data_IF_184389969413
#
_entry.id   IF_184389969413
#
_cell.length_a   1.000
_cell.length_b   1.000
_cell.length_c   1.000
_cell.angle_alpha   90.00
_cell.angle_beta   90.00
_cell.angle_gamma   90.00
#
_symmetry.space_group_name_H-M   'P 1'
#
loop_
_entity.id
_entity.type
_entity.pdbx_description
1 polymer ?
#
# COMPACT_ATOMS: atom_id res chain seq x y z
N UNK A 1 -18.10 -13.55 -20.20
CA UNK A 1 -18.06 -12.96 -18.48
C UNK A 1 -17.42 -14.23 -17.24
N UNK A 2 -16.15 -13.45 -17.33
CA UNK A 2 -15.70 -13.94 -16.34
C UNK A 2 -15.84 -13.33 -15.20
N UNK A 3 -16.48 -14.12 -14.13
CA UNK A 3 -16.24 -14.12 -12.87
C UNK A 3 -15.64 -13.13 -11.84
N UNK A 4 -16.44 -12.36 -11.52
CA UNK A 4 -16.23 -11.81 -9.94
C UNK A 4 -16.35 -13.10 -9.01
N UNK A 5 -14.84 -13.12 -8.18
CA UNK A 5 -14.85 -13.91 -6.76
C UNK A 5 -13.61 -15.00 -7.23
N UNK A 6 -12.36 -14.25 -7.74
CA UNK A 6 -11.56 -14.74 -7.66
C UNK A 6 -10.70 -14.37 -6.52
N UNK A 7 -10.47 -14.18 -5.12
CA UNK A 7 -9.59 -14.58 -3.97
C UNK A 7 -8.06 -14.84 -4.22
N UNK A 8 -7.25 -13.97 -4.60
CA UNK A 8 -5.90 -14.15 -5.12
C UNK A 8 -4.79 -13.31 -4.37
N UNK A 9 -4.84 -13.88 -3.57
CA UNK A 9 -3.58 -13.86 -2.28
C UNK A 9 -3.01 -12.53 -1.94
N UNK A 10 -3.18 -12.66 -0.33
CA UNK A 10 -3.40 -12.39 1.05
C UNK A 10 -1.84 -12.86 0.84
N UNK A 11 -0.63 -12.03 -0.07
CA UNK A 11 0.53 -11.91 0.38
C UNK A 11 1.02 -11.64 1.67
N UNK A 12 0.91 -12.82 2.37
CA UNK A 12 1.71 -13.32 4.07
C UNK A 12 2.93 -12.35 4.45
N UNK A 13 3.11 -11.50 4.15
CA UNK A 13 4.44 -10.68 4.54
C UNK A 13 3.26 -10.32 6.25
N UNK A 14 2.93 -10.91 7.24
CA UNK A 14 2.44 -11.10 8.69
C UNK A 14 2.09 -9.37 8.37
N UNK A 15 0.58 -9.15 8.36
CA UNK A 15 -0.35 -7.86 8.25
C UNK A 15 -0.33 -7.98 9.79
N UNK A 16 0.42 -7.55 10.18
CA UNK A 16 -0.22 -7.27 12.10
C UNK A 16 -1.73 -7.25 12.16
N UNK A 17 -1.99 -8.28 12.84
CA UNK A 17 -3.55 -7.69 12.96
C UNK A 17 -3.49 -6.48 13.57
N UNK A 18 -4.90 -5.80 13.13
CA UNK A 18 -5.22 -4.50 13.65
C UNK A 18 -5.49 -4.54 15.25
N UNK A 19 -5.68 -6.01 16.04
CA UNK A 19 -6.05 -5.55 17.41
C UNK A 19 -4.55 -5.84 17.68
N UNK A 20 -3.48 -6.59 17.45
CA UNK A 20 -2.11 -6.72 17.75
C UNK A 20 -1.58 -5.68 18.21
N UNK A 21 -1.75 -4.72 16.83
CA UNK A 21 -0.99 -3.33 16.83
C UNK A 21 -1.02 -2.12 17.59
N UNK A 22 -2.89 -2.50 17.94
CA UNK A 22 -3.84 -1.04 19.01
C UNK A 22 -3.63 -1.40 20.21
N UNK A 23 -3.18 -3.05 20.84
CA UNK A 23 -2.40 -3.12 21.80
C UNK A 23 -1.35 -3.22 22.13
N UNK A 24 -0.44 -3.21 21.71
CA UNK A 24 1.26 -3.29 21.40
C UNK A 24 1.91 -1.86 21.05
N UNK A 25 1.29 -1.21 20.82
CA UNK A 25 1.50 0.55 20.24
C UNK A 25 0.69 1.70 20.41
N UNK A 26 0.67 2.39 20.61
CA UNK A 26 -0.26 3.82 20.53
C UNK A 26 -0.03 3.98 19.14
N UNK A 27 -1.10 3.35 18.30
CA UNK A 27 -1.41 3.35 17.15
C UNK A 27 -2.61 3.11 16.95
N UNK A 28 -3.58 3.91 16.00
CA UNK A 28 -4.85 3.48 15.44
C UNK A 28 -5.23 3.17 14.17
N UNK A 29 -5.91 2.03 13.51
CA UNK A 29 -6.23 2.13 12.48
C UNK A 29 -6.87 2.83 11.72
N UNK A 30 -6.98 3.98 11.14
CA UNK A 30 -8.13 5.11 10.65
C UNK A 30 -8.80 5.06 9.02
N UNK A 31 -8.30 4.12 8.29
CA UNK A 31 -8.45 3.71 6.89
C UNK A 31 -7.84 2.07 6.51
N UNK A 32 -8.53 1.57 6.06
CA UNK A 32 -7.92 0.20 5.49
C UNK A 32 -8.54 0.37 4.09
N UNK A 33 -8.43 0.72 2.44
CA UNK A 33 -8.97 0.56 1.37
C UNK A 33 -8.37 0.04 0.74
N UNK A 34 -9.01 -0.33 -0.51
CA UNK A 34 -8.33 -1.28 -1.91
C UNK A 34 -7.69 0.03 -2.34
N UNK A 35 -6.29 -0.03 -2.79
CA UNK A 35 -5.60 1.16 -3.75
C UNK A 35 -6.27 0.58 -4.93
N UNK A 36 -7.17 0.88 -5.15
CA UNK A 36 -7.78 0.91 -6.58
C UNK A 36 -6.76 1.41 -7.77
N UNK A 37 -6.68 0.43 -8.87
CA UNK A 37 -6.24 0.93 -9.88
C UNK A 37 -4.31 1.18 -9.71
N UNK A 38 -3.86 0.49 -9.04
CA UNK A 38 -2.49 0.02 -8.67
C UNK A 38 -1.92 -1.05 -9.44
N UNK A 39 -2.91 -1.74 -9.17
CA UNK A 39 -2.71 -3.70 -10.62
C UNK A 39 -2.31 -2.91 -11.91
N UNK A 40 -1.01 -3.47 -12.43
CA UNK A 40 -0.85 -3.68 -13.55
C UNK A 40 -1.65 -3.84 -14.92
N UNK A 41 -1.97 -2.93 -15.64
CA UNK A 41 -2.97 -3.59 -16.78
C UNK A 41 -2.60 -5.29 -18.02
N UNK A 42 -3.51 -5.45 -18.52
CA UNK A 42 -3.48 -6.74 -19.15
C UNK A 42 -4.27 -7.70 -19.65
N UNK A 43 -4.20 -8.38 -20.19
CA UNK A 43 -5.20 -9.59 -20.46
C UNK A 43 -5.75 -10.38 -18.97
N UNK A 44 -4.68 -10.10 -18.32
CA UNK A 44 -4.65 -10.53 -17.06
C UNK A 44 -4.65 -9.41 -16.29
N UNK A 45 -5.08 -8.96 -15.66
CA UNK A 45 -4.70 -7.80 -14.66
C UNK A 45 -4.28 -8.52 -12.98
N UNK A 46 -3.48 -7.10 -13.05
CA UNK A 46 -2.54 -7.34 -11.62
C UNK A 46 -3.16 -7.04 -10.31
N UNK A 47 -3.73 -7.82 -9.47
CA UNK A 47 -3.82 -7.25 -8.37
C UNK A 47 -3.68 -5.63 -7.55
N UNK A 48 -4.50 -5.13 -6.89
CA UNK A 48 -4.76 -4.14 -6.22
C UNK A 48 -3.92 -4.47 -4.93
N UNK A 49 -3.45 -3.48 -4.73
CA UNK A 49 -2.55 -2.81 -3.31
C UNK A 49 -3.74 -2.58 -2.36
N UNK A 50 -3.29 -2.62 -0.90
CA UNK A 50 -3.85 -1.95 -0.23
C UNK A 50 -3.47 -0.19 0.52
N UNK A 51 -4.27 0.40 0.93
CA UNK A 51 -4.10 1.77 1.60
C UNK A 51 -4.55 1.16 3.07
N UNK A 52 -3.46 1.59 3.94
CA UNK A 52 -3.81 1.71 4.95
C UNK A 52 -3.35 3.09 6.17
N UNK A 53 -4.12 3.70 6.82
CA UNK A 53 -3.40 5.17 7.56
C UNK A 53 -3.41 4.41 8.91
N UNK A 54 -2.53 4.78 9.39
CA UNK A 54 -1.99 4.61 10.99
C UNK A 54 -2.15 5.81 12.19
N UNK A 55 -3.38 6.26 12.42
CA UNK A 55 -3.30 7.69 13.51
C UNK A 55 -2.37 7.39 14.78
N UNK A 56 -1.30 8.04 14.89
CA UNK A 56 -0.68 8.12 15.83
C UNK A 56 -1.50 8.87 17.48
N UNK A 57 -1.17 7.88 18.31
CA UNK A 57 -1.76 8.34 19.70
C UNK A 57 -0.98 9.17 20.68
N UNK A 58 -0.15 8.44 20.92
CA UNK A 58 1.19 9.24 21.88
C UNK A 58 2.17 9.20 20.85
N UNK A 59 3.25 10.30 21.17
CA UNK A 59 4.43 10.29 21.04
C UNK A 59 5.47 9.85 20.78
N UNK A 60 5.63 9.55 19.51
CA UNK A 60 6.51 7.55 19.53
C UNK A 60 7.60 7.95 18.64
N UNK A 61 9.04 7.12 18.47
CA UNK A 61 9.50 7.07 17.36
C UNK A 61 9.47 5.63 16.69
N UNK A 62 8.88 5.71 15.39
CA UNK A 62 8.40 4.78 14.34
C UNK A 62 9.77 4.82 13.25
N UNK A 63 9.87 2.80 13.28
CA UNK A 63 11.27 2.36 12.15
C UNK A 63 10.18 2.13 11.05
N UNK A 64 10.29 2.79 10.02
CA UNK A 64 9.68 1.85 9.17
C UNK A 64 10.64 0.99 8.47
N UNK A 65 10.39 0.26 8.10
CA UNK A 65 11.27 -0.91 7.27
C UNK A 65 10.37 -1.52 5.89
N UNK A 66 10.44 -1.03 4.93
CA UNK A 66 9.54 -1.87 3.70
C UNK A 66 10.14 -1.74 2.64
N UNK A 67 10.29 -3.20 3.13
CA UNK A 67 11.34 -3.95 1.88
C UNK A 67 10.60 -4.64 0.59
N UNK A 68 11.69 -4.79 -0.24
CA UNK A 68 11.24 -5.08 -1.80
C UNK A 68 9.92 -4.43 -2.47
N UNK A 69 9.80 -2.81 -2.25
CA UNK A 69 9.27 -1.97 -2.84
C UNK A 69 10.03 -1.50 -4.12
N UNK A 70 11.14 -1.79 -4.36
CA UNK A 70 11.98 -1.57 -5.59
C UNK A 70 11.65 -2.76 -7.15
N UNK A 71 11.15 -3.93 -6.51
CA UNK A 71 10.67 -4.45 -7.82
C UNK A 71 9.22 -4.57 -8.01
N UNK A 72 9.30 -3.88 -8.63
CA UNK A 72 7.72 -3.37 -9.62
C UNK A 72 7.80 -4.74 -10.15
N UNK A 73 6.39 -5.32 -10.08
CA UNK A 73 5.93 -6.46 -10.45
C UNK A 73 5.53 -5.98 -11.33
N UNK A 74 6.43 -6.11 -12.41
CA UNK A 74 6.80 -6.19 -13.83
C UNK A 74 5.95 -7.01 -14.35
N UNK A 75 4.75 -6.10 -15.77
CA UNK A 75 3.94 -7.04 -16.17
C UNK A 75 4.86 -8.45 -16.80
N UNK A 76 4.26 -9.27 -17.23
CA UNK A 76 4.74 -10.28 -18.44
C UNK A 76 4.08 -10.22 -19.73
N UNK A 77 4.70 -10.96 -20.62
CA UNK A 77 3.83 -10.89 -21.92
C UNK A 77 3.62 -9.85 -22.75
N UNK A 78 3.69 -8.90 -22.00
CA UNK A 78 3.65 -7.49 -22.68
C UNK A 78 2.23 -6.68 -22.21
N UNK A 79 2.18 -7.60 -20.70
CA UNK A 79 1.39 -6.58 -19.52
C UNK A 79 2.19 -5.53 -18.86
N UNK A 80 1.40 -4.33 -18.38
CA UNK A 80 2.01 -3.47 -17.80
C UNK A 80 2.39 -3.57 -16.46
N UNK A 81 2.90 -2.85 -15.78
CA UNK A 81 3.52 -2.42 -14.13
C UNK A 81 2.71 -2.51 -13.35
N UNK A 82 2.33 -2.87 -12.21
CA UNK A 82 1.80 -2.32 -11.20
C UNK A 82 2.15 -1.28 -10.13
N UNK A 83 1.95 -0.41 -9.37
CA UNK A 83 2.10 0.67 -8.93
C UNK A 83 3.79 0.43 -7.77
N UNK A 84 4.33 1.40 -7.51
CA UNK A 84 5.22 1.33 -6.79
C UNK A 84 4.50 1.27 -4.90
N UNK A 85 4.80 0.46 -3.87
CA UNK A 85 4.26 0.66 -2.67
C UNK A 85 5.50 2.45 -2.06
N UNK A 86 4.68 2.75 -1.47
CA UNK A 86 4.39 3.96 -0.88
C UNK A 86 4.64 3.93 0.58
N UNK A 87 5.21 5.48 1.01
CA UNK A 87 4.82 5.44 2.63
C UNK A 87 4.80 7.10 2.78
N UNK A 88 4.12 7.81 3.40
CA UNK A 88 3.80 8.78 3.92
C UNK A 88 3.12 9.43 4.86
N UNK A 89 4.38 10.65 5.37
CA UNK A 89 3.51 10.86 6.81
C UNK A 89 2.87 12.46 6.40
N UNK A 90 1.34 12.19 6.81
CA UNK A 90 0.71 13.37 6.83
C UNK A 90 0.42 14.15 8.45
N UNK A 91 1.21 14.96 8.62
CA UNK A 91 1.21 15.61 10.20
C UNK A 91 0.16 16.44 10.48
N UNK A 92 -0.03 15.94 11.69
CA UNK A 92 -1.90 15.80 12.49
C UNK A 92 -3.26 15.80 11.30
N UNK A 93 -2.23 14.94 10.53
CA UNK A 93 -3.49 14.19 9.55
C UNK A 93 -3.58 14.85 8.58
N UNK A 94 -3.17 16.08 8.14
CA UNK A 94 -3.18 17.34 7.43
C UNK A 94 -2.33 16.46 5.92
N UNK A 95 -3.39 16.27 4.85
CA UNK A 95 -3.02 15.70 3.37
C UNK A 95 -2.21 16.99 2.29
N UNK A 96 -2.57 18.34 2.98
CA UNK A 96 -1.48 19.35 1.94
C UNK A 96 -0.02 19.17 2.24
N UNK A 97 -0.01 18.76 3.76
CA UNK A 97 1.09 18.94 4.49
C UNK A 97 1.97 17.27 4.43
N UNK A 98 1.30 16.47 3.58
CA UNK A 98 2.26 14.83 3.41
C UNK A 98 3.30 14.97 2.84
N UNK A 99 4.17 14.61 3.78
CA UNK A 99 5.87 14.14 3.01
C UNK A 99 5.92 12.56 2.92
N UNK A 100 6.34 12.25 1.61
CA UNK A 100 7.13 11.31 1.19
C UNK A 100 7.94 10.70 2.21
N UNK A 101 7.89 9.47 2.85
CA UNK A 101 8.89 8.91 3.45
C UNK A 101 9.88 7.95 2.49
N UNK A 102 11.24 7.62 2.97
CA UNK A 102 11.69 7.04 2.62
C UNK A 102 11.12 5.33 2.70
N UNK A 103 11.61 4.67 1.93
CA UNK A 103 11.57 2.66 2.04
C UNK A 103 12.03 2.26 3.26
N UNK A 104 13.06 2.77 3.67
CA UNK A 104 13.38 2.62 5.48
C UNK A 104 13.99 3.82 6.02
N UNK A 105 13.26 4.33 7.17
CA UNK A 105 14.00 5.42 8.46
C UNK A 105 13.22 5.29 9.28
N UNK A 106 13.73 5.56 10.31
CA UNK A 106 13.18 6.21 11.76
C UNK A 106 13.09 7.63 11.67
N UNK A 107 11.73 7.61 12.36
CA UNK A 107 11.06 9.32 12.11
C UNK A 107 10.27 9.20 13.63
N UNK A 108 10.77 10.25 14.27
CA UNK A 108 9.81 11.10 15.89
C UNK A 108 8.59 11.11 15.38
N UNK A 109 7.46 11.02 15.44
CA UNK A 109 5.87 11.33 14.83
C UNK A 109 5.24 11.73 16.43
N UNK A 110 4.10 12.49 16.07
CA UNK A 110 3.54 13.34 17.09
C UNK A 110 2.16 13.14 17.50
N UNK A 111 1.69 12.92 18.48
CA UNK A 111 -0.04 12.47 18.50
C UNK A 111 -0.88 13.49 17.93
N UNK A 112 -1.67 12.65 16.92
CA UNK A 112 -2.12 13.01 15.94
C UNK A 112 -1.35 12.66 14.48
N UNK A 113 -0.56 12.63 14.31
CA UNK A 113 0.07 12.62 13.09
C UNK A 113 -0.64 11.21 12.82
N UNK A 114 -0.70 11.27 11.03
CA UNK A 114 -1.29 9.93 10.58
C UNK A 114 0.22 9.30 9.32
N UNK A 115 0.48 8.13 10.00
CA UNK A 115 1.14 7.55 8.92
C UNK A 115 0.26 6.37 7.96
N UNK A 116 0.77 7.11 6.42
CA UNK A 116 -0.10 6.40 5.40
C UNK A 116 0.72 5.75 4.71
N UNK A 117 0.67 4.23 4.50
CA UNK A 117 1.19 3.04 3.71
C UNK A 117 0.52 2.65 2.44
N UNK A 118 1.28 2.61 1.53
CA UNK A 118 0.71 1.68 0.41
C UNK A 118 0.92 0.74 -0.05
N UNK A 119 0.35 -0.10 -0.30
CA UNK A 119 1.58 -1.34 -0.83
C UNK A 119 1.39 -1.50 -2.21
N UNK A 120 2.38 -2.37 -3.11
CA UNK A 120 2.79 -2.19 -4.17
C UNK A 120 1.70 -3.05 -4.78
N UNK A 121 0.37 -3.02 -5.99
CA UNK A 121 -0.02 -3.43 -6.62
C UNK A 121 0.57 -4.47 -7.61
N UNK A 122 0.44 -5.83 -8.09
CA UNK A 122 1.00 -6.74 -8.72
C UNK A 122 1.15 -6.22 -10.43
N UNK A 123 2.20 -6.68 -11.26
CA UNK A 123 2.05 -6.73 -12.78
C UNK A 123 1.03 -7.29 -13.50
N UNK A 124 0.32 -7.05 -14.74
CA UNK A 124 -0.29 -8.06 -15.64
C UNK A 124 0.16 -8.65 -16.24
N UNK A 125 -0.54 -9.13 -16.82
CA UNK A 125 0.03 -10.59 -18.05
C UNK A 125 -0.52 -10.32 -19.36
N UNK A 126 -0.45 -10.15 -20.29
CA UNK A 126 -0.62 -10.16 -21.99
C UNK A 126 -0.88 -8.48 -22.05
N UNK A 127 -0.61 -8.36 -23.43
CA UNK A 127 -1.04 -7.50 -23.65
C UNK A 127 -2.71 -7.21 -23.74
N UNK A 128 -3.35 -6.35 -22.93
CA UNK A 128 -4.87 -6.06 -23.04
C UNK A 128 -5.13 -5.23 -24.22
N UNK A 129 -6.53 -5.20 -24.82
CA UNK A 129 -6.42 -4.93 -26.21
C UNK A 129 -6.69 -3.52 -25.91
N UNK A 130 -5.80 -2.62 -26.06
CA UNK A 130 -5.83 -1.34 -25.79
C UNK A 130 -7.25 -0.51 -26.09
N UNK A 131 -8.35 -0.55 -25.19
CA UNK A 131 -9.58 0.34 -24.98
C UNK A 131 -9.38 1.28 -26.35
N UNK A 132 -9.88 1.26 -27.28
CA UNK A 132 -10.00 1.93 -28.49
C UNK A 132 -10.97 2.90 -28.27
N UNK A 133 -10.49 4.40 -27.19
CA UNK A 133 -10.75 5.69 -27.64
C UNK A 133 -9.95 6.82 -28.12
#
# INVERSE_FOLDING_TARGET
GGMHGVHTGMTNSRNTPVEVLERAFPLRVVRQTLRRDSGGAGRFPGGDGIERDLLVLEDVTVSLITERRASRPWGLAGGGTGAPGENWLLPGGDEDRAERLPDKCTRDLRAGDVLRMLTPGGGGWGTGDAATT
#
